data_IF_993596806812
#
_entry.id   IF_993596806812
#
_cell.length_a   1.000
_cell.length_b   1.000
_cell.length_c   1.000
_cell.angle_alpha   90.00
_cell.angle_beta   90.00
_cell.angle_gamma   90.00
#
_symmetry.space_group_name_H-M   'P 1'
#
loop_
_entity.id
_entity.type
_entity.pdbx_description
1 polymer ?
#
# COMPACT_ATOMS: atom_id res chain seq x y z
N UNK A 1 -9.50 -5.55 -27.41
CA UNK A 1 -8.44 -5.89 -28.30
C UNK A 1 -8.30 -5.48 -29.33
N UNK A 2 -6.88 -5.19 -29.72
CA UNK A 2 -6.15 -4.18 -31.26
C UNK A 2 -5.78 -5.30 -32.06
N UNK A 3 -6.74 -5.05 -33.64
CA UNK A 3 -6.10 -5.68 -34.38
C UNK A 3 -4.78 -5.65 -35.21
N UNK A 4 -4.00 -6.04 -35.30
CA UNK A 4 -2.67 -6.23 -35.59
C UNK A 4 -2.44 -6.23 -37.49
N UNK A 5 -3.49 -7.12 -37.96
CA UNK A 5 -3.77 -7.29 -39.37
C UNK A 5 -3.37 -8.99 -39.23
N UNK A 6 -3.65 -9.15 -40.79
CA UNK A 6 -3.49 -11.01 -40.63
C UNK A 6 -3.88 -11.98 -39.64
N UNK A 7 -4.50 -11.76 -39.01
CA UNK A 7 -5.15 -12.00 -38.23
C UNK A 7 -4.60 -12.60 -36.88
N UNK A 8 -4.03 -11.21 -36.50
CA UNK A 8 -3.28 -11.28 -35.13
C UNK A 8 -3.84 -10.13 -34.16
N UNK A 9 -4.10 -10.20 -33.30
CA UNK A 9 -4.43 -9.29 -31.99
C UNK A 9 -3.51 -9.23 -30.98
N UNK A 10 -3.75 -8.09 -30.68
CA UNK A 10 -3.38 -7.61 -29.42
C UNK A 10 -4.40 -7.23 -28.23
N UNK A 11 -3.95 -7.67 -26.80
CA UNK A 11 -5.21 -7.26 -26.02
C UNK A 11 -3.92 -6.84 -24.96
N UNK A 12 -4.13 -5.42 -24.23
CA UNK A 12 -3.75 -5.38 -23.03
C UNK A 12 -4.74 -6.01 -21.93
N UNK A 13 -3.99 -5.83 -20.82
CA UNK A 13 -4.90 -6.01 -19.91
C UNK A 13 -4.48 -5.80 -18.42
N UNK A 14 -4.89 -4.65 -17.46
CA UNK A 14 -4.03 -4.43 -16.15
C UNK A 14 -4.61 -5.37 -15.26
N UNK A 15 -2.48 -6.10 -14.83
CA UNK A 15 -2.81 -7.49 -13.92
C UNK A 15 -2.86 -6.54 -12.66
N UNK A 16 -3.06 -5.61 -12.14
CA UNK A 16 -3.08 -5.04 -10.85
C UNK A 16 -4.78 -5.55 -10.70
N UNK A 17 -5.80 -5.48 -11.44
CA UNK A 17 -7.27 -6.09 -10.91
C UNK A 17 -6.89 -7.42 -10.50
N UNK A 18 -5.90 -8.22 -10.43
CA UNK A 18 -6.10 -9.43 -9.89
C UNK A 18 -5.09 -9.45 -8.41
N UNK A 19 -5.74 -10.39 -7.80
CA UNK A 19 -5.44 -10.59 -5.99
C UNK A 19 -4.16 -11.49 -5.73
N UNK A 20 -3.69 -11.96 -6.67
CA UNK A 20 -1.94 -12.47 -6.38
C UNK A 20 -1.32 -12.73 -7.25
N UNK A 21 -0.20 -13.57 -6.97
CA UNK A 21 1.18 -14.30 -7.46
C UNK A 21 0.22 -15.37 -8.16
N UNK A 22 0.49 -15.91 -8.80
CA UNK A 22 0.35 -17.12 -9.76
C UNK A 22 0.34 -17.48 -11.27
N UNK A 23 -0.12 -18.59 -11.71
CA UNK A 23 -0.67 -19.06 -13.38
C UNK A 23 -2.05 -18.65 -13.13
N UNK A 24 -1.94 -17.52 -14.25
CA UNK A 24 -3.31 -17.38 -14.94
C UNK A 24 -3.70 -17.92 -16.15
N UNK A 25 -4.89 -18.50 -16.37
CA UNK A 25 -5.30 -18.70 -17.68
C UNK A 25 -5.74 -17.69 -18.15
N UNK A 26 -5.92 -17.72 -19.58
CA UNK A 26 -6.41 -16.60 -20.41
C UNK A 26 -7.06 -17.32 -21.53
N UNK A 27 -8.50 -17.43 -21.92
CA UNK A 27 -8.88 -17.63 -22.70
C UNK A 27 -9.59 -16.56 -23.93
N UNK A 28 -9.31 -16.46 -24.93
CA UNK A 28 -10.09 -16.13 -25.70
C UNK A 28 -10.82 -17.01 -26.88
N UNK A 29 -12.10 -15.73 -26.81
CA UNK A 29 -13.65 -16.59 -27.16
C UNK A 29 -14.05 -15.75 -28.63
N UNK A 30 -14.16 -15.99 -29.64
CA UNK A 30 -15.06 -14.99 -31.20
C UNK A 30 -16.12 -15.03 -30.77
N UNK A 31 -17.15 -14.26 -30.57
CA UNK A 31 -18.52 -14.06 -30.70
C UNK A 31 -18.76 -13.25 -32.28
N UNK A 32 -19.89 -14.25 -32.79
CA UNK A 32 -20.52 -14.01 -34.13
C UNK A 32 -21.89 -14.23 -34.43
N UNK A 33 -23.12 -13.82 -34.68
CA UNK A 33 -24.26 -14.25 -34.61
C UNK A 33 -24.78 -15.11 -33.45
N UNK A 34 -24.57 -14.53 -32.45
CA UNK A 34 -25.33 -15.15 -31.02
C UNK A 34 -24.51 -16.34 -30.67
N UNK A 35 -23.51 -16.60 -31.49
CA UNK A 35 -22.36 -18.03 -30.93
C UNK A 35 -20.86 -17.45 -30.35
N UNK A 36 -20.73 -17.66 -29.47
CA UNK A 36 -19.99 -17.85 -28.83
C UNK A 36 -18.59 -19.22 -29.08
N UNK A 37 -17.50 -18.99 -29.40
CA UNK A 37 -16.52 -20.09 -30.23
C UNK A 37 -15.14 -20.10 -29.66
N UNK A 38 -14.55 -20.98 -28.51
CA UNK A 38 -13.19 -20.58 -27.74
C UNK A 38 -12.26 -20.56 -28.95
N UNK A 39 -11.19 -19.58 -29.02
CA UNK A 39 -10.36 -19.23 -30.52
C UNK A 39 -9.09 -19.81 -29.66
N UNK A 40 -8.40 -19.77 -28.32
CA UNK A 40 -7.33 -19.83 -27.89
C UNK A 40 -7.66 -19.72 -26.66
N UNK A 41 -6.59 -20.57 -25.53
CA UNK A 41 -6.39 -20.63 -24.59
C UNK A 41 -5.00 -20.81 -23.99
N UNK A 42 -4.18 -19.80 -23.31
CA UNK A 42 -3.04 -19.79 -22.79
C UNK A 42 -2.65 -19.07 -21.43
N UNK A 43 -1.71 -20.09 -21.03
CA UNK A 43 -1.37 -19.35 -19.20
C UNK A 43 -0.14 -18.60 -19.30
N UNK A 44 0.05 -17.57 -18.10
CA UNK A 44 1.00 -16.90 -18.22
C UNK A 44 1.34 -16.82 -16.35
N UNK A 45 3.05 -17.15 -16.39
CA UNK A 45 2.99 -16.63 -14.64
C UNK A 45 3.07 -15.27 -14.29
N UNK A 46 2.48 -14.65 -13.63
CA UNK A 46 2.35 -13.49 -12.77
C UNK A 46 3.25 -13.91 -11.95
N UNK A 47 4.70 -13.11 -11.88
CA UNK A 47 5.60 -12.91 -10.61
C UNK A 47 5.48 -11.49 -10.26
N UNK A 48 4.95 -11.23 -8.62
CA UNK A 48 4.91 -9.67 -8.54
C UNK A 48 6.35 -10.15 -7.56
N UNK A 49 7.04 -8.99 -7.99
CA UNK A 49 8.34 -8.67 -6.73
C UNK A 49 8.62 -9.43 -5.57
N UNK A 50 8.39 -10.42 -4.83
CA UNK A 50 8.73 -10.48 -3.51
C UNK A 50 9.53 -9.65 -3.30
N UNK A 51 9.10 -8.14 -2.56
CA UNK A 51 9.61 -7.37 -1.60
C UNK A 51 10.39 -8.72 -0.47
N UNK A 52 11.75 -8.68 -0.69
CA UNK A 52 12.24 -9.11 0.38
C UNK A 52 11.82 -8.32 2.01
N UNK A 53 11.36 -9.62 2.90
CA UNK A 53 11.07 -9.21 3.91
C UNK A 53 12.38 -8.52 4.91
N UNK A 54 11.87 -7.03 4.83
CA UNK A 54 13.58 -6.55 5.68
C UNK A 54 13.22 -7.33 6.70
N UNK A 55 14.38 -7.55 6.91
CA UNK A 55 14.84 -8.16 8.57
C UNK A 55 14.05 -6.67 9.59
N UNK A 56 13.38 -7.16 10.36
CA UNK A 56 13.25 -5.86 11.40
C UNK A 56 14.73 -5.04 11.78
N UNK A 57 14.82 -3.86 11.07
CA UNK A 57 15.34 -3.49 11.22
C UNK A 57 15.79 -2.78 12.61
N UNK A 58 16.81 -3.31 13.49
CA UNK A 58 17.29 -3.12 14.51
C UNK A 58 17.14 -1.63 14.56
N UNK A 59 16.24 -0.67 14.61
CA UNK A 59 16.46 0.57 15.28
C UNK A 59 17.25 0.51 16.23
N UNK A 60 18.43 1.06 16.34
CA UNK A 60 18.89 1.57 17.34
C UNK A 60 17.93 3.17 17.70
N UNK A 61 18.09 3.20 18.76
CA UNK A 61 16.98 4.22 19.29
C UNK A 61 17.54 5.93 19.06
N UNK A 62 16.82 6.39 17.45
CA UNK A 62 17.29 7.89 17.53
C UNK A 62 16.63 8.51 18.27
N UNK A 63 17.76 9.12 18.93
CA UNK A 63 17.55 10.01 20.04
C UNK A 63 16.94 11.55 19.72
N UNK A 64 16.57 11.75 18.01
CA UNK A 64 15.75 12.36 17.41
C UNK A 64 14.39 12.09 17.45
N UNK A 65 13.74 11.24 17.63
CA UNK A 65 12.72 10.23 17.86
C UNK A 65 12.06 10.47 19.32
N UNK A 66 11.26 12.03 19.26
CA UNK A 66 10.29 12.32 20.45
C UNK A 66 8.91 11.09 20.93
N UNK A 67 8.88 10.27 20.30
CA UNK A 67 7.57 9.70 20.92
C UNK A 67 8.10 8.19 21.15
N UNK A 68 7.18 8.06 22.04
CA UNK A 68 7.33 6.91 22.99
C UNK A 68 7.27 5.19 22.11
N UNK A 69 8.73 4.99 22.39
CA UNK A 69 8.78 3.70 21.60
C UNK A 69 8.08 2.31 21.95
N UNK A 70 7.76 2.25 20.60
CA UNK A 70 6.86 0.82 20.38
C UNK A 70 5.54 1.47 20.03
N UNK A 71 5.11 2.93 20.18
CA UNK A 71 3.74 3.09 19.59
C UNK A 71 4.16 3.53 18.03
N UNK A 72 2.42 3.59 17.59
CA UNK A 72 2.36 3.78 15.86
C UNK A 72 3.45 5.29 15.39
N UNK A 73 3.32 5.99 16.09
CA UNK A 73 3.69 7.12 15.83
C UNK A 73 5.58 7.14 15.75
N UNK A 74 5.97 6.14 16.78
CA UNK A 74 7.53 6.42 16.84
C UNK A 74 7.99 5.71 16.00
N UNK A 75 7.32 4.35 15.46
CA UNK A 75 7.68 3.10 14.25
C UNK A 75 7.80 4.19 12.84
N UNK A 76 6.24 4.67 12.84
CA UNK A 76 6.42 5.89 11.33
C UNK A 76 7.55 6.84 11.55
N UNK A 77 7.54 7.66 12.38
CA UNK A 77 9.52 8.61 12.87
C UNK A 77 10.43 7.61 12.27
N UNK A 78 10.44 7.05 12.97
CA UNK A 78 11.58 5.68 12.78
C UNK A 78 12.19 5.36 11.46
N UNK A 79 11.00 5.05 10.71
CA UNK A 79 11.18 5.04 9.29
C UNK A 79 10.92 5.54 7.78
N UNK A 80 10.15 7.12 8.76
CA UNK A 80 10.18 8.37 7.95
C UNK A 80 11.04 9.75 8.69
N UNK A 81 12.25 9.52 8.98
CA UNK A 81 12.93 10.62 9.59
C UNK A 81 12.80 11.90 9.14
N UNK A 82 11.78 12.29 8.18
CA UNK A 82 11.34 13.51 7.06
C UNK A 82 10.34 13.64 8.26
N UNK A 83 9.53 12.85 9.45
CA UNK A 83 8.37 13.86 9.75
C UNK A 83 8.38 14.42 10.50
N UNK A 84 7.68 15.27 11.23
CA UNK A 84 8.19 16.24 12.31
C UNK A 84 7.72 15.21 14.19
N UNK A 85 8.82 15.66 14.75
CA UNK A 85 8.29 15.58 16.15
C UNK A 85 7.27 16.10 16.44
N UNK A 86 6.28 16.22 17.81
CA UNK A 86 5.51 16.32 18.35
C UNK A 86 3.89 16.72 17.66
N UNK A 87 3.41 15.71 16.42
CA UNK A 87 2.20 15.84 15.69
C UNK A 87 1.24 15.17 16.74
N UNK A 88 1.02 14.50 17.70
CA UNK A 88 0.84 13.66 18.49
C UNK A 88 0.13 12.70 18.17
N UNK A 89 -1.57 12.15 18.44
CA UNK A 89 -1.68 10.92 17.90
C UNK A 89 -1.63 10.65 16.42
N UNK A 90 -1.57 9.75 16.53
CA UNK A 90 -1.39 8.95 14.93
C UNK A 90 -2.73 9.75 14.16
N UNK A 91 -3.97 9.58 14.70
CA UNK A 91 -4.87 10.21 14.70
C UNK A 91 -4.71 12.41 13.75
N UNK A 92 -3.69 12.57 14.51
CA UNK A 92 -3.77 14.29 14.35
C UNK A 92 -2.68 14.59 13.40
N UNK A 93 -2.24 13.50 12.74
CA UNK A 93 -0.33 13.48 12.39
C UNK A 93 -1.00 14.15 10.77
N UNK A 94 -2.16 13.83 10.24
CA UNK A 94 -2.26 14.57 8.94
C UNK A 94 -2.47 15.86 9.06
N UNK A 95 -3.16 16.69 9.91
CA UNK A 95 -3.52 17.71 10.24
C UNK A 95 -2.14 18.41 10.49
N UNK A 96 -1.50 17.93 11.97
CA UNK A 96 -0.02 18.92 11.74
C UNK A 96 0.79 18.61 11.15
N UNK A 97 0.43 17.62 10.26
CA UNK A 97 1.89 17.57 8.93
C UNK A 97 1.70 19.23 7.10
N UNK A 98 0.15 19.25 7.75
CA UNK A 98 -0.46 20.48 6.93
C UNK A 98 -0.02 21.56 7.44
N UNK A 99 -0.26 22.03 8.81
CA UNK A 99 0.58 22.71 9.54
C UNK A 99 1.82 23.25 9.34
N UNK A 100 2.57 22.25 8.76
CA UNK A 100 3.72 22.04 8.85
C UNK A 100 4.35 22.01 7.45
N UNK A 101 3.19 22.72 6.49
CA UNK A 101 3.89 22.67 5.02
C UNK A 101 4.20 21.01 4.55
N UNK A 102 3.48 20.22 4.78
CA UNK A 102 3.95 18.97 3.97
C UNK A 102 2.70 18.74 3.31
N UNK A 103 2.47 18.07 1.78
CA UNK A 103 1.46 18.08 1.06
C UNK A 103 0.71 16.64 1.96
N UNK A 104 -0.67 17.02 1.75
CA UNK A 104 -1.25 15.67 2.85
C UNK A 104 -2.62 15.78 1.40
N UNK A 105 -3.54 14.49 1.29
CA UNK A 105 -3.66 13.62 0.36
C UNK A 105 -4.02 12.74 0.40
N UNK A 106 -5.08 11.44 -0.28
CA UNK A 106 -5.94 10.23 -0.21
C UNK A 106 -5.26 9.78 -1.36
N UNK A 107 -4.24 10.15 -2.03
CA UNK A 107 -3.66 8.66 -3.48
C UNK A 107 -2.26 8.04 -2.20
N UNK A 108 -2.26 7.11 -2.00
CA UNK A 108 -1.33 6.21 -1.07
C UNK A 108 0.10 6.23 -2.13
N UNK A 109 1.27 6.61 -1.86
CA UNK A 109 2.07 6.56 -2.93
C UNK A 109 3.60 5.86 -1.39
N UNK A 110 4.53 5.19 -2.39
CA UNK A 110 5.40 4.22 -1.24
C UNK A 110 6.56 5.43 -1.14
N UNK A 111 6.67 4.95 0.80
CA UNK A 111 7.81 6.36 1.49
C UNK A 111 6.17 7.42 1.76
N UNK A 112 5.15 6.95 1.79
CA UNK A 112 4.04 8.28 2.43
C UNK A 112 3.76 7.76 3.72
N UNK A 113 3.14 8.60 4.61
CA UNK A 113 2.49 7.69 5.84
C UNK A 113 1.06 7.94 5.87
N UNK A 114 0.92 6.79 5.98
CA UNK A 114 -0.46 6.35 6.35
C UNK A 114 -1.09 6.75 7.70
N UNK A 115 -2.19 7.84 7.78
CA UNK A 115 -2.75 8.35 8.90
C UNK A 115 -4.28 8.04 8.46
N UNK A 116 -5.01 7.00 10.12
CA UNK A 116 -6.21 6.87 10.13
C UNK A 116 -6.92 7.37 11.45
N UNK A 117 -8.04 7.78 11.48
CA UNK A 117 -8.76 8.68 12.60
C UNK A 117 -9.63 7.63 13.26
N UNK A 118 -9.62 6.77 13.60
CA UNK A 118 -10.47 5.75 14.21
C UNK A 118 -9.73 4.96 15.90
N UNK A 119 -10.84 5.06 16.50
CA UNK A 119 -10.02 4.71 17.59
C UNK A 119 -9.89 5.48 19.01
N UNK A 120 -10.33 6.59 18.78
CA UNK A 120 -9.83 8.16 19.38
C UNK A 120 -8.33 8.26 19.63
N UNK A 121 -7.16 7.63 19.33
CA UNK A 121 -6.00 7.82 18.70
C UNK A 121 -5.24 8.27 17.79
N UNK A 122 -6.46 7.33 16.85
CA UNK A 122 -6.12 6.68 15.60
C UNK A 122 -4.69 5.88 14.83
N UNK A 123 -4.29 5.91 14.35
CA UNK A 123 -2.94 5.03 14.09
C UNK A 123 -2.28 5.58 12.40
N UNK A 124 -0.66 5.15 12.33
CA UNK A 124 -0.05 5.66 11.57
C UNK A 124 0.71 5.00 11.04
N UNK A 125 0.83 4.30 9.78
CA UNK A 125 2.18 3.14 9.32
C UNK A 125 3.00 3.52 8.29
N UNK A 126 4.03 3.59 7.51
CA UNK A 126 4.74 3.79 6.01
C UNK A 126 4.43 2.95 5.10
N UNK A 127 3.75 3.61 4.06
CA UNK A 127 3.68 2.77 2.83
C UNK A 127 4.75 1.98 2.27
N UNK A 128 4.71 1.26 2.16
CA UNK A 128 5.94 0.44 1.24
C UNK A 128 5.82 -0.05 -0.06
N UNK A 129 4.43 -0.33 -0.61
CA UNK A 129 3.83 -1.04 -1.60
C UNK A 129 2.21 -0.11 -1.65
N UNK A 130 2.21 -0.15 -3.31
CA UNK A 130 0.92 0.10 -3.86
C UNK A 130 0.66 -0.51 -4.96
N UNK A 131 -0.25 -1.42 -4.93
CA UNK A 131 -1.06 -2.22 -5.97
C UNK A 131 -2.25 -0.97 -6.67
N UNK A 132 -2.70 -0.34 -5.66
CA UNK A 132 -4.18 0.53 -6.23
C UNK A 132 -4.39 1.34 -4.75
N UNK A 133 -5.03 2.21 -4.77
CA UNK A 133 -5.52 2.67 -3.61
C UNK A 133 -6.49 2.12 -2.59
N UNK A 134 -6.75 0.58 -3.06
CA UNK A 134 -7.30 -0.23 -2.18
C UNK A 134 -6.88 -1.70 -1.77
N UNK A 135 -5.39 -1.57 -2.33
CA UNK A 135 -4.63 -2.75 -2.38
C UNK A 135 -3.17 -1.97 -1.96
N UNK A 136 -2.71 -1.74 -0.53
CA UNK A 136 -1.42 -1.52 -0.20
C UNK A 136 -0.64 -2.45 0.79
N UNK A 137 0.30 -1.93 0.89
CA UNK A 137 1.30 -2.65 2.48
C UNK A 137 1.74 -1.51 2.87
N UNK A 138 2.04 -1.24 4.38
CA UNK A 138 2.70 -1.16 5.15
C UNK A 138 3.65 -1.21 6.14
N UNK A 139 4.94 -0.61 6.28
CA UNK A 139 5.46 -1.21 8.07
C UNK A 139 5.14 -0.24 8.93
N UNK A 140 4.02 -0.83 10.12
CA UNK A 140 3.98 -0.03 11.53
C UNK A 140 4.22 -0.47 12.47
N UNK A 141 4.10 0.09 13.58
CA UNK A 141 3.92 -0.38 15.23
C UNK A 141 3.13 -0.04 15.73
N UNK A 142 2.91 -0.84 16.52
CA UNK A 142 1.37 -1.10 17.70
C UNK A 142 0.60 -1.42 17.01
N UNK A 143 0.63 -2.32 16.10
CA UNK A 143 -0.72 -3.10 15.75
C UNK A 143 -1.11 -4.20 16.01
N UNK A 144 -2.30 -4.57 16.64
CA UNK A 144 -2.57 -5.65 17.74
C UNK A 144 -1.61 -5.91 18.67
N UNK A 145 -1.70 -4.48 19.37
CA UNK A 145 -0.37 -4.56 20.37
C UNK A 145 1.04 -5.20 20.29
N UNK A 146 1.30 -5.06 19.26
CA UNK A 146 2.78 -5.54 18.75
C UNK A 146 3.74 -4.12 18.43
N UNK A 147 4.43 -3.91 19.60
CA UNK A 147 5.17 -2.83 19.77
C UNK A 147 6.53 -2.98 19.44
N UNK A 148 6.67 -3.66 17.90
CA UNK A 148 7.64 -3.37 17.41
C UNK A 148 7.24 -3.06 15.75
N UNK A 149 8.31 -2.86 14.82
CA UNK A 149 7.91 -2.21 13.26
C UNK A 149 8.30 -3.63 12.33
N UNK A 150 7.10 -4.09 12.09
CA UNK A 150 6.41 -5.10 11.35
C UNK A 150 5.57 -4.58 9.65
N UNK A 151 5.82 -5.52 8.96
CA UNK A 151 4.31 -5.64 8.14
C UNK A 151 3.46 -6.69 8.54
N UNK A 152 2.14 -5.97 9.30
CA UNK A 152 1.56 -6.72 10.15
C UNK A 152 0.12 -7.39 9.30
N UNK A 153 0.22 -6.44 8.35
CA UNK A 153 -1.34 -6.94 7.50
C UNK A 153 -1.13 -7.43 6.45
N UNK A 154 0.41 -7.43 5.38
CA UNK A 154 0.52 -7.86 4.15
C UNK A 154 -0.28 -6.47 3.47
N UNK A 155 -0.93 -7.40 2.20
CA UNK A 155 -1.76 -6.41 1.05
C UNK A 155 -3.00 -6.54 2.54
N UNK A 156 -3.50 -5.78 2.29
CA UNK A 156 -5.18 -4.81 2.53
C UNK A 156 -5.47 -3.14 1.94
N UNK A 157 -6.86 -3.23 1.93
CA UNK A 157 -7.52 -2.51 1.76
C UNK A 157 -7.68 -1.28 2.78
N UNK A 158 -6.73 0.24 3.02
CA UNK A 158 -6.45 1.01 3.90
C UNK A 158 -7.94 1.61 4.08
N UNK A 159 -8.93 1.73 2.82
CA UNK A 159 -10.11 2.66 3.00
C UNK A 159 -11.23 2.19 4.19
N UNK A 160 -11.20 0.93 4.39
CA UNK A 160 -12.20 0.17 5.16
C UNK A 160 -11.14 -0.31 6.62
N UNK A 161 -9.99 0.02 6.62
CA UNK A 161 -9.28 -0.49 7.66
C UNK A 161 -9.07 0.02 9.58
N UNK A 162 -9.60 1.01 9.48
CA UNK A 162 -9.03 2.23 10.64
C UNK A 162 -9.99 3.60 10.48
N UNK A 163 -11.30 3.35 10.11
CA UNK A 163 -11.87 4.94 9.62
C UNK A 163 -11.03 5.39 7.95
N UNK A 164 -11.22 7.32 8.70
CA UNK A 164 -10.55 7.89 7.72
C UNK A 164 -9.35 7.63 7.13
N UNK A 165 -8.57 7.67 6.06
CA UNK A 165 -7.25 7.70 5.68
C UNK A 165 -6.56 8.69 5.06
N UNK A 166 -5.68 9.11 5.32
CA UNK A 166 -5.27 10.51 4.83
C UNK A 166 -3.39 9.83 4.65
N UNK A 167 -3.07 10.42 3.65
CA UNK A 167 -0.91 10.27 3.27
C UNK A 167 -0.70 11.69 3.44
N UNK A 168 0.18 11.51 4.11
CA UNK A 168 1.43 12.52 4.48
C UNK A 168 2.51 12.40 3.59
N UNK A 169 2.96 13.46 2.48
CA UNK A 169 4.32 12.74 1.69
C UNK A 169 5.40 13.39 1.89
N UNK A 170 6.82 12.86 1.58
CA UNK A 170 7.78 13.87 1.48
C UNK A 170 7.55 15.07 0.68
N UNK A 171 8.34 15.98 1.00
CA UNK A 171 8.61 17.24 0.84
C UNK A 171 10.35 17.09 -0.24
#
# INVERSE_FOLDING_TARGET
ANSLGNGRYSLDFNANNHIGDGLYHVHVYRQSGGKVTGVMASNFQVTRPTVAVRKPLNHTSDPSNTYPVGECTWGAKALAPWAGNWWGNGGDWAASARRAGFRVGSTPQVGAIACWTDGGYGHVGVVTHVDSYKRIQIQESNYAGQRYIANFRGWFDPTIAQGTVSYIYPN
#
